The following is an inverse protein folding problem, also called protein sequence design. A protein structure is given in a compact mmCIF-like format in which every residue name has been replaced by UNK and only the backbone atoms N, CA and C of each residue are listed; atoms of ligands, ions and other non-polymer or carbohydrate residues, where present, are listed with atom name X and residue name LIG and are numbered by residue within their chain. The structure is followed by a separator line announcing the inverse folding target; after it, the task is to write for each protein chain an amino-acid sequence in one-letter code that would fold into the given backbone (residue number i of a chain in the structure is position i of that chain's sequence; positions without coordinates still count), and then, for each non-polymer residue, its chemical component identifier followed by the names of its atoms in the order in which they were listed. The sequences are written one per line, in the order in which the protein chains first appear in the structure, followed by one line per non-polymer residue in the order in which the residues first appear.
data_IF_484639186624
#
_entry.id   IF_484639186624
#
_cell.length_a   1.000
_cell.length_b   1.000
_cell.length_c   1.000
_cell.angle_alpha   90.00
_cell.angle_beta   90.00
_cell.angle_gamma   90.00
#
_symmetry.space_group_name_H-M   'P 1'
#
loop_
_entity.id
_entity.type
_entity.pdbx_description
1 polymer ?
#
# COMPACT_ATOMS: atom_id res chain seq x y z
N UNK A 1 -12.16 45.07 18.40
CA UNK A 1 -12.67 43.79 17.05
C UNK A 1 -14.21 43.41 17.46
N UNK A 2 -14.75 43.22 16.46
CA UNK A 2 -16.15 42.65 16.91
C UNK A 2 -15.82 40.76 16.43
N UNK A 3 -16.90 39.90 17.39
CA UNK A 3 -17.22 38.25 17.16
C UNK A 3 -17.23 38.26 15.84
N UNK A 4 -17.47 39.31 15.01
CA UNK A 4 -17.65 38.87 13.52
C UNK A 4 -16.51 38.96 12.65
N UNK A 5 -15.76 39.83 13.10
CA UNK A 5 -14.28 39.36 12.51
C UNK A 5 -13.79 38.26 12.82
N UNK A 6 -13.84 37.78 14.23
CA UNK A 6 -13.05 36.75 14.05
C UNK A 6 -13.36 35.09 13.27
N UNK A 7 -14.73 35.27 13.45
CA UNK A 7 -15.83 34.17 12.67
C UNK A 7 -15.38 34.20 11.07
N UNK A 8 -15.31 35.20 10.43
CA UNK A 8 -14.89 36.07 9.11
C UNK A 8 -13.30 35.18 8.71
N UNK A 9 -12.42 35.00 9.37
CA UNK A 9 -11.26 35.05 9.63
C UNK A 9 -11.00 33.28 9.94
N UNK A 10 -11.59 32.84 10.72
CA UNK A 10 -11.72 31.31 11.16
C UNK A 10 -12.09 30.20 10.56
N UNK A 11 -13.16 30.47 9.96
CA UNK A 11 -13.82 29.57 9.05
C UNK A 11 -13.01 29.44 7.72
N UNK A 12 -12.16 29.92 6.71
CA UNK A 12 -11.71 29.65 5.79
C UNK A 12 -10.45 29.07 6.10
N UNK A 13 -9.74 29.62 7.23
CA UNK A 13 -8.54 29.39 7.74
C UNK A 13 -8.78 27.79 8.14
N UNK A 14 -9.87 26.95 9.17
CA UNK A 14 -10.32 25.84 9.57
C UNK A 14 -10.47 24.84 8.19
N UNK A 15 -11.83 25.40 7.57
CA UNK A 15 -11.91 24.66 6.00
C UNK A 15 -10.37 24.27 5.29
N UNK A 16 -9.08 25.13 5.14
CA UNK A 16 -7.79 25.02 4.95
C UNK A 16 -7.25 24.30 5.16
N UNK A 17 -7.21 23.98 6.60
CA UNK A 17 -6.44 23.36 7.40
C UNK A 17 -6.95 21.98 7.28
N UNK A 18 -8.51 21.65 7.29
CA UNK A 18 -9.03 20.15 7.37
C UNK A 18 -8.84 20.00 5.83
N UNK A 19 -8.99 20.67 4.67
CA UNK A 19 -8.40 20.12 3.56
C UNK A 19 -6.92 19.98 3.01
N UNK A 20 -6.35 20.43 3.87
CA UNK A 20 -4.62 20.19 3.70
C UNK A 20 -4.48 18.82 4.46
N UNK A 21 -5.23 18.36 5.82
CA UNK A 21 -5.05 17.45 6.48
C UNK A 21 -5.45 16.06 5.41
N UNK A 22 -7.10 16.28 4.85
CA UNK A 22 -7.37 15.12 3.79
C UNK A 22 -6.42 14.71 2.94
N UNK A 23 -5.90 15.75 2.15
CA UNK A 23 -5.03 15.86 1.23
C UNK A 23 -3.81 14.65 1.36
N UNK A 24 -3.24 15.15 3.10
CA UNK A 24 -1.51 14.50 3.79
C UNK A 24 -2.29 13.06 3.75
N UNK A 25 -3.80 12.86 4.81
CA UNK A 25 -4.17 11.52 4.80
C UNK A 25 -4.23 10.57 3.30
N UNK A 26 -4.52 11.44 2.07
CA UNK A 26 -4.56 10.61 1.14
C UNK A 26 -3.45 10.29 0.28
N UNK A 27 -2.35 11.08 0.12
CA UNK A 27 -0.80 11.66 -0.17
C UNK A 27 -0.29 9.75 0.68
N UNK A 28 -0.56 10.26 2.15
CA UNK A 28 0.61 9.22 3.12
C UNK A 28 -0.17 8.24 2.90
N UNK A 29 -1.32 7.79 2.71
CA UNK A 29 -1.72 6.18 1.92
C UNK A 29 -1.36 5.83 1.28
N UNK A 30 -1.31 5.92 -0.01
CA UNK A 30 -0.76 5.97 -1.39
C UNK A 30 1.03 5.46 -1.08
N UNK A 31 1.53 6.29 -0.78
CA UNK A 31 3.01 6.47 -0.35
C UNK A 31 3.68 5.43 0.67
N UNK A 32 2.85 5.47 1.67
CA UNK A 32 3.03 4.10 2.99
C UNK A 32 2.83 2.91 2.64
N UNK A 33 1.41 2.89 1.81
CA UNK A 33 1.16 1.81 1.74
C UNK A 33 1.75 0.32 0.91
N UNK A 34 1.70 1.11 -0.37
CA UNK A 34 2.67 0.23 -1.48
C UNK A 34 4.30 -0.57 -0.91
N UNK A 35 5.13 0.49 -0.79
CA UNK A 35 6.18 0.30 0.51
C UNK A 35 6.08 -0.99 1.75
N UNK A 36 4.98 -0.69 2.54
CA UNK A 36 4.77 -1.86 3.84
C UNK A 36 4.14 -3.32 2.68
N UNK A 37 3.24 -2.68 2.17
CA UNK A 37 2.66 -4.26 1.20
C UNK A 37 3.71 -4.96 0.80
N UNK A 38 4.52 -4.14 -0.09
CA UNK A 38 5.79 -4.99 -0.58
C UNK A 38 7.20 -6.11 0.37
N UNK A 39 7.35 -4.97 1.73
CA UNK A 39 7.58 -5.79 3.14
C UNK A 39 6.85 -6.95 3.80
N UNK A 40 5.76 -6.50 3.43
CA UNK A 40 4.98 -7.95 4.43
C UNK A 40 5.43 -9.35 3.69
N UNK A 41 4.75 -8.34 2.25
CA UNK A 41 5.13 -9.84 1.58
C UNK A 41 6.53 -10.42 1.17
N UNK A 42 7.42 -9.04 1.30
CA UNK A 42 8.51 -9.72 1.17
C UNK A 42 8.90 -10.68 2.40
N UNK A 43 9.08 -10.41 3.52
CA UNK A 43 8.66 -11.30 4.81
C UNK A 43 8.16 -12.68 4.65
N UNK A 44 7.09 -12.31 3.99
CA UNK A 44 5.98 -13.95 3.71
C UNK A 44 7.13 -14.40 3.08
N UNK A 45 7.35 -14.02 1.99
CA UNK A 45 8.32 -15.45 1.12
C UNK A 45 9.40 -15.47 1.32
N UNK A 46 9.95 -15.14 2.47
CA UNK A 46 11.38 -15.17 3.20
C UNK A 46 11.75 -16.26 4.00
N UNK A 47 9.96 -15.61 4.97
CA UNK A 47 9.87 -17.06 5.84
C UNK A 47 9.26 -18.62 5.33
N UNK A 48 8.35 -18.18 4.05
CA UNK A 48 8.19 -19.54 3.47
C UNK A 48 8.99 -20.09 2.58
N UNK A 49 9.49 -19.48 1.93
CA UNK A 49 10.74 -20.33 0.94
C UNK A 49 12.02 -19.46 0.97
N UNK A 50 13.19 -19.57 2.31
CA UNK A 50 13.97 -18.88 2.61
C UNK A 50 15.71 -19.44 1.69
N UNK A 51 15.70 -20.92 0.65
CA UNK A 51 16.41 -21.09 0.11
C UNK A 51 15.96 -20.38 -1.84
N UNK A 52 14.88 -19.70 -1.78
CA UNK A 52 14.64 -19.13 -3.08
C UNK A 52 15.09 -18.16 -3.09
N UNK A 53 15.68 -17.55 -4.80
CA UNK A 53 15.94 -16.22 -4.92
C UNK A 53 14.93 -15.18 -5.39
N UNK A 54 13.87 -15.29 -5.36
CA UNK A 54 12.86 -14.85 -5.35
C UNK A 54 13.02 -13.21 -5.38
N UNK A 55 13.12 -12.34 -6.61
CA UNK A 55 13.20 -10.89 -6.42
C UNK A 55 11.67 -10.14 -6.43
N UNK A 56 11.47 -9.38 -5.94
CA UNK A 56 10.82 -8.72 -5.94
C UNK A 56 10.41 -7.55 -7.60
N UNK A 57 9.69 -7.85 -8.14
CA UNK A 57 9.31 -7.37 -9.54
C UNK A 57 8.07 -6.03 -10.12
N UNK A 58 7.03 -6.56 -8.81
CA UNK A 58 5.34 -5.89 -9.22
C UNK A 58 5.07 -5.47 -8.10
N UNK A 59 4.49 -4.20 -7.39
CA UNK A 59 4.00 -3.54 -6.39
C UNK A 59 2.75 -2.95 -6.83
N UNK A 60 1.36 -3.43 -6.98
CA UNK A 60 0.39 -3.10 -7.64
C UNK A 60 -0.74 -3.07 -7.11
N UNK A 61 -1.84 -1.45 -6.68
CA UNK A 61 -2.80 -1.51 -5.96
C UNK A 61 -4.27 -2.11 -6.82
N UNK A 62 -4.75 -3.01 -5.98
CA UNK A 62 -6.12 -3.40 -6.97
C UNK A 62 -7.17 -3.19 -6.77
N UNK A 63 -7.68 -2.17 -6.42
CA UNK A 63 -8.72 -1.35 -6.16
C UNK A 63 -10.03 -1.74 -5.84
N UNK A 64 -10.64 -2.61 -7.37
CA UNK A 64 -11.54 -3.65 -7.14
C UNK A 64 -11.77 -4.11 -5.49
N UNK A 65 -10.40 -4.46 -5.21
CA UNK A 65 -10.51 -5.75 -3.86
C UNK A 65 -9.82 -4.84 -2.74
N UNK A 66 -9.37 -3.86 -2.99
CA UNK A 66 -8.79 -3.05 -2.21
C UNK A 66 -7.25 -3.67 -1.43
N UNK A 67 -6.73 -4.45 -2.23
CA UNK A 67 -5.63 -5.39 -1.73
C UNK A 67 -4.19 -4.46 -2.67
N UNK A 68 -3.00 -5.19 -2.48
CA UNK A 68 -1.47 -4.69 -2.84
C UNK A 68 -1.23 -6.24 -3.57
N UNK A 69 -1.19 -6.63 -4.98
CA UNK A 69 -0.61 -7.44 -5.38
C UNK A 69 0.98 -6.70 -5.22
N UNK A 70 1.72 -8.07 -5.06
CA UNK A 70 3.46 -7.96 -4.89
C UNK A 70 3.60 -9.64 -6.08
N UNK A 71 4.42 -8.86 -6.97
CA UNK A 71 4.80 -10.19 -7.66
C UNK A 71 6.50 -10.30 -7.50
N UNK A 72 6.33 -11.61 -7.05
CA UNK A 72 8.08 -12.14 -7.08
C UNK A 72 8.65 -13.01 -8.14
N UNK A 73 9.52 -13.08 -8.64
CA UNK A 73 10.08 -13.57 -9.75
C UNK A 73 11.74 -14.36 -9.59
N UNK A 74 11.91 -15.72 -9.98
CA UNK A 74 12.99 -16.36 -10.07
C UNK A 74 13.69 -16.38 -10.97
N UNK A 75 15.02 -16.18 -10.87
CA UNK A 75 16.15 -16.71 -12.11
C UNK A 75 15.44 -18.04 -13.51
N UNK A 76 15.01 -18.93 -12.42
CA UNK A 76 14.16 -20.16 -13.10
C UNK A 76 13.34 -19.74 -13.82
N UNK A 77 12.27 -18.88 -13.94
CA UNK A 77 11.46 -18.13 -14.94
C UNK A 77 10.04 -18.66 -13.32
N UNK A 78 10.12 -19.15 -12.39
CA UNK A 78 8.92 -19.13 -11.30
C UNK A 78 8.77 -17.99 -10.74
N UNK A 79 7.27 -17.45 -11.37
CA UNK A 79 6.35 -16.33 -10.79
C UNK A 79 5.74 -16.73 -9.68
N UNK A 80 5.77 -15.99 -8.64
CA UNK A 80 4.94 -15.67 -6.98
C UNK A 80 4.06 -14.36 -6.74
N UNK A 81 2.68 -14.59 -6.93
CA UNK A 81 1.71 -13.50 -6.62
C UNK A 81 1.59 -13.47 -5.02
N UNK A 82 2.17 -12.60 -4.37
CA UNK A 82 1.31 -12.25 -2.92
C UNK A 82 0.27 -11.23 -2.76
N UNK A 83 -0.53 -11.32 -2.31
CA UNK A 83 -1.40 -10.11 -1.83
C UNK A 83 -1.82 -10.10 -0.35
N UNK A 84 -1.82 -8.27 -0.32
CA UNK A 84 -1.55 -8.01 0.82
C UNK A 84 -2.42 -6.72 0.86
N UNK A 85 -3.67 -7.12 2.31
CA UNK A 85 -4.86 -6.11 2.82
C UNK A 85 -4.01 -4.73 2.87
N UNK A 86 -4.76 -3.84 3.00
CA UNK A 86 -4.12 -2.58 3.37
C UNK A 86 -4.12 -2.06 4.64
N UNK A 87 -4.76 -3.46 5.57
CA UNK A 87 -4.33 -3.18 7.15
C UNK A 87 -2.99 -4.18 7.40
N UNK A 88 -2.15 -4.58 6.60
CA UNK A 88 -0.99 -5.61 6.61
C UNK A 88 -1.24 -6.92 7.36
N UNK A 89 -2.57 -6.82 7.53
CA UNK A 89 -2.79 -8.18 7.81
C UNK A 89 -4.48 -8.42 7.92
N UNK A 90 -5.32 -9.59 7.13
CA UNK A 90 -3.99 -11.01 6.68
C UNK A 90 -3.35 -10.73 5.32
N UNK A 91 -1.94 -11.25 5.11
CA UNK A 91 -1.52 -11.64 3.50
C UNK A 91 -1.80 -13.28 2.95
N UNK A 92 -2.33 -13.14 2.03
CA UNK A 92 -3.23 -14.03 1.39
C UNK A 92 -1.92 -14.46 0.35
N UNK A 93 -1.70 -15.70 -0.18
CA UNK A 93 -0.47 -15.90 -0.98
C UNK A 93 -1.94 -16.88 -2.20
N UNK A 94 -2.05 -16.41 -3.56
CA UNK A 94 -2.33 -17.08 -4.52
C UNK A 94 -1.59 -17.56 -5.69
N UNK A 95 -0.87 -19.18 -5.50
CA UNK A 95 0.21 -19.57 -6.04
C UNK A 95 -0.15 -19.56 -7.44
N UNK A 96 0.05 -18.74 -8.80
CA UNK A 96 -0.98 -18.95 -10.16
C UNK A 96 0.90 -19.88 -10.96
N UNK A 97 0.67 -20.67 -11.41
CA UNK A 97 1.28 -21.47 -11.59
C UNK A 97 2.72 -21.11 -12.96
N UNK A 98 4.18 -21.28 -13.27
CA UNK A 98 4.88 -21.59 -13.93
C UNK A 98 4.15 -21.08 -15.22
N UNK A 99 4.33 -20.14 -16.09
CA UNK A 99 3.76 -19.97 -17.42
C UNK A 99 5.79 -20.31 -18.08
N UNK A 100 5.06 -22.10 -18.57
CA UNK A 100 5.98 -22.60 -19.00
C UNK A 100 5.70 -22.19 -20.53
#
# INVERSE_FOLDING_TARGET
MKVKDWLILAVPGTLLAFLLLLCISFATNDFLQKPLAAFAAGNYVRARYPDSDYQCTLVEYVGPMDIYLVQFWQSDGTGLNVFVEPSFFPVYVSGSAVLS
#
